data_IF_443916274574
#
_entry.id   IF_443916274574
#
_cell.length_a   1.000
_cell.length_b   1.000
_cell.length_c   1.000
_cell.angle_alpha   90.00
_cell.angle_beta   90.00
_cell.angle_gamma   90.00
#
_symmetry.space_group_name_H-M   'P 1'
#
loop_
_entity.id
_entity.type
_entity.pdbx_description
1 polymer ?
#
# COMPACT_ATOMS: atom_id res chain seq x y z
N UNK A 1 4.27 -0.55 22.72
CA UNK A 1 4.65 0.79 22.33
C UNK A 1 4.41 1.67 20.98
N UNK A 2 3.46 2.60 21.03
CA UNK A 2 3.08 3.23 19.87
C UNK A 2 3.66 4.35 19.40
N UNK A 3 4.10 5.38 18.24
CA UNK A 3 4.69 6.45 18.18
C UNK A 3 3.63 6.84 16.77
N UNK A 4 3.60 7.95 17.05
CA UNK A 4 2.17 8.94 16.27
C UNK A 4 3.17 9.58 15.90
N UNK A 5 3.66 9.87 14.56
CA UNK A 5 3.79 10.72 13.46
C UNK A 5 2.98 11.46 12.44
N UNK A 6 2.88 12.92 12.24
CA UNK A 6 2.50 13.60 11.44
C UNK A 6 2.98 13.40 9.73
N UNK A 7 2.99 13.14 9.35
CA UNK A 7 2.98 12.98 7.51
C UNK A 7 2.65 14.43 6.81
N UNK A 8 3.75 15.47 6.16
CA UNK A 8 3.82 16.61 5.39
C UNK A 8 2.50 16.62 4.31
N UNK A 9 1.63 15.53 4.64
CA UNK A 9 0.22 15.42 3.63
C UNK A 9 -0.85 14.91 4.23
N UNK A 10 -0.71 15.42 5.65
CA UNK A 10 -2.13 15.24 6.68
C UNK A 10 -3.02 14.23 7.16
N UNK A 11 -2.29 12.95 6.73
CA UNK A 11 -2.69 11.73 7.67
C UNK A 11 -1.79 11.55 8.19
N UNK A 12 -2.66 10.76 9.48
CA UNK A 12 -1.82 10.75 10.88
C UNK A 12 -0.88 9.22 10.08
N UNK A 13 0.00 8.71 10.72
CA UNK A 13 0.68 7.46 10.67
C UNK A 13 1.23 7.54 11.99
N UNK A 14 0.89 6.18 12.28
CA UNK A 14 1.20 5.55 13.86
C UNK A 14 1.92 4.59 13.41
N UNK A 15 3.48 4.26 13.80
CA UNK A 15 3.94 3.29 14.09
C UNK A 15 3.78 2.75 15.36
N UNK A 16 3.07 1.22 15.34
CA UNK A 16 2.42 0.36 16.50
C UNK A 16 3.47 -0.85 16.22
N UNK A 17 4.38 -0.93 17.47
CA UNK A 17 4.97 -2.52 17.64
C UNK A 17 4.35 -3.13 18.46
N UNK A 18 3.65 -4.65 17.88
CA UNK A 18 2.89 -5.14 18.61
C UNK A 18 3.90 -6.80 19.12
N UNK A 19 4.07 -7.36 20.00
CA UNK A 19 4.26 -8.22 20.51
C UNK A 19 3.43 -9.41 20.20
N UNK A 20 3.74 -10.69 19.61
CA UNK A 20 2.26 -11.61 19.41
C UNK A 20 2.82 -12.94 20.52
N UNK A 21 1.78 -13.41 21.00
CA UNK A 21 2.48 -14.82 22.24
C UNK A 21 2.29 -15.86 20.43
N UNK A 22 1.61 -16.34 20.17
CA UNK A 22 1.67 -17.52 19.16
C UNK A 22 2.42 -16.66 17.78
N UNK A 23 3.23 -17.67 16.96
CA UNK A 23 3.36 -17.47 15.51
C UNK A 23 1.99 -17.06 14.76
N UNK A 24 2.60 -15.98 14.09
CA UNK A 24 1.56 -15.51 13.25
C UNK A 24 2.13 -16.58 11.60
N UNK A 25 1.06 -16.67 10.41
CA UNK A 25 1.16 -17.33 9.87
C UNK A 25 1.14 -16.04 8.40
N UNK A 26 1.32 -15.93 7.56
CA UNK A 26 1.66 -15.22 6.30
C UNK A 26 -0.03 -14.26 6.05
N UNK A 27 -1.14 -15.64 5.57
CA UNK A 27 -2.72 -15.73 5.38
C UNK A 27 -2.82 -14.78 6.70
N UNK A 28 -2.46 -14.81 7.75
CA UNK A 28 -3.19 -13.70 8.76
C UNK A 28 -3.00 -12.34 8.81
N UNK A 29 -1.25 -11.98 7.88
CA UNK A 29 -1.04 -10.87 8.06
C UNK A 29 -1.60 -10.02 7.19
N UNK A 30 -1.95 -11.12 5.92
CA UNK A 30 -3.28 -10.36 5.00
C UNK A 30 -4.59 -9.83 5.56
N UNK A 31 -4.86 -10.41 6.65
CA UNK A 31 -6.06 -10.15 6.81
C UNK A 31 -6.08 -8.61 7.43
N UNK A 32 -4.66 -8.62 8.41
CA UNK A 32 -4.68 -7.30 8.70
C UNK A 32 -3.99 -5.85 7.87
N UNK A 33 -2.94 -6.53 7.57
CA UNK A 33 -2.17 -5.80 6.21
C UNK A 33 -2.37 -6.08 4.78
N UNK A 34 -2.98 -4.88 3.83
CA UNK A 34 -2.92 -5.49 2.36
C UNK A 34 -2.10 -4.46 1.61
N UNK A 35 -1.63 -5.26 0.98
CA UNK A 35 -0.49 -3.96 -0.27
C UNK A 35 -1.19 -3.90 -1.80
N UNK A 36 -2.76 -4.36 -1.83
CA UNK A 36 -3.09 -4.38 -3.42
C UNK A 36 -4.57 -3.30 -3.15
N UNK A 37 -5.16 -2.79 -4.14
CA UNK A 37 -6.25 -2.24 -4.19
C UNK A 37 -7.66 -3.34 -3.83
N UNK A 38 -8.57 -2.73 -3.22
CA UNK A 38 -9.85 -3.30 -3.10
C UNK A 38 -10.32 -3.80 -4.09
N UNK A 39 -11.25 -4.54 -4.02
CA UNK A 39 -12.41 -5.14 -4.99
C UNK A 39 -13.12 -3.89 -5.21
N UNK A 40 -13.19 -3.60 -6.17
CA UNK A 40 -13.84 -1.67 -6.55
C UNK A 40 -15.52 -1.88 -6.14
N UNK A 41 -16.07 -3.65 -6.56
CA UNK A 41 -17.32 -3.66 -6.59
C UNK A 41 -17.99 -4.36 -5.01
N UNK A 42 -17.16 -4.86 -4.30
CA UNK A 42 -17.35 -5.24 -3.14
C UNK A 42 -17.06 -4.88 -2.20
N UNK A 43 -15.91 -3.40 -2.01
CA UNK A 43 -15.56 -1.99 -1.66
C UNK A 43 -15.28 -0.83 -2.14
N UNK A 44 -15.96 -0.16 -2.82
CA UNK A 44 -15.82 0.66 -3.43
C UNK A 44 -15.55 2.03 -2.64
N UNK A 45 -15.51 2.01 -1.45
CA UNK A 45 -15.32 2.95 -0.43
C UNK A 45 -13.87 3.08 -0.22
N UNK A 46 -13.72 1.93 0.33
CA UNK A 46 -11.93 1.39 0.76
C UNK A 46 -11.15 1.68 -0.77
N UNK A 47 -11.67 0.97 -1.40
CA UNK A 47 -10.94 1.25 -3.01
C UNK A 47 -10.84 2.94 -3.24
N UNK A 48 -11.79 3.67 -2.79
CA UNK A 48 -11.58 4.82 -3.02
C UNK A 48 -10.69 5.73 -2.30
N UNK A 49 -10.46 5.23 -0.65
CA UNK A 49 -9.56 5.28 -0.14
C UNK A 49 -8.27 5.44 -0.30
N UNK A 50 -8.02 4.19 -0.65
CA UNK A 50 -6.88 3.42 -0.83
C UNK A 50 -6.04 4.14 -2.20
N UNK A 51 -7.33 4.35 -3.42
CA UNK A 51 -6.34 4.57 -4.79
C UNK A 51 -6.23 6.81 -4.33
N UNK A 52 -6.62 6.74 -3.50
CA UNK A 52 -6.65 8.50 -3.29
C UNK A 52 -5.89 8.60 -2.34
N UNK A 53 -5.13 7.84 -1.07
CA UNK A 53 -4.14 8.02 -0.02
C UNK A 53 -2.82 7.09 0.02
N UNK A 54 -3.55 5.85 -0.35
CA UNK A 54 -2.23 4.75 -0.36
C UNK A 54 -1.77 4.13 -1.76
N UNK A 55 -1.18 5.26 -2.47
CA UNK A 55 -0.28 5.57 -3.65
C UNK A 55 0.77 5.77 -3.33
N UNK A 56 2.11 4.85 -3.45
CA UNK A 56 3.34 5.53 -3.47
C UNK A 56 3.29 6.48 -4.90
N UNK A 57 3.39 8.05 -4.65
CA UNK A 57 3.76 8.88 -6.03
C UNK A 57 4.17 8.49 -6.90
N UNK A 58 4.22 8.45 -8.51
CA UNK A 58 5.48 7.90 -9.20
C UNK A 58 6.45 8.60 -8.92
N UNK A 59 7.01 7.70 -9.20
CA UNK A 59 8.41 7.99 -9.17
C UNK A 59 9.38 7.68 -10.11
N UNK A 60 10.60 7.07 -9.99
CA UNK A 60 11.46 6.61 -11.07
C UNK A 60 11.61 7.63 -12.60
N UNK A 61 11.06 6.31 -13.37
CA UNK A 61 11.00 7.06 -14.86
C UNK A 61 10.26 7.82 -14.73
N UNK A 62 8.72 7.88 -13.97
CA UNK A 62 8.04 8.54 -14.17
C UNK A 62 7.74 9.34 -13.91
N UNK A 63 8.45 9.80 -12.80
CA UNK A 63 8.80 11.30 -11.68
C UNK A 63 10.36 11.19 -11.07
N UNK A 64 11.71 11.84 -11.90
CA UNK A 64 12.94 11.48 -11.29
C UNK A 64 12.90 12.77 -9.85
N UNK A 65 12.08 13.75 -9.54
CA UNK A 65 11.76 15.16 -8.82
C UNK A 65 11.25 14.50 -7.43
N UNK A 66 10.70 13.23 -7.87
CA UNK A 66 9.74 12.88 -6.58
C UNK A 66 10.67 12.88 -5.70
N UNK A 67 10.46 13.14 -4.30
CA UNK A 67 10.91 13.38 -2.73
C UNK A 67 11.49 12.30 -2.25
N UNK A 68 11.03 11.09 -2.80
CA UNK A 68 12.02 9.71 -2.95
C UNK A 68 12.91 9.23 -3.16
N UNK A 69 13.63 10.22 -3.96
CA UNK A 69 14.30 9.93 -5.46
C UNK A 69 15.36 10.07 -4.63
N UNK A 70 16.86 8.80 -5.04
CA UNK A 70 18.01 9.14 -4.84
C UNK A 70 18.99 8.32 -5.36
N UNK A 71 20.17 8.73 -5.89
CA UNK A 71 20.91 7.75 -6.65
C UNK A 71 20.14 7.78 -7.49
N UNK A 72 18.98 8.53 -8.43
CA UNK A 72 18.43 8.04 -9.33
C UNK A 72 17.37 6.95 -9.17
N UNK A 73 17.26 6.67 -8.33
CA UNK A 73 16.35 5.02 -7.48
C UNK A 73 15.70 5.58 -6.93
N UNK A 74 14.50 4.81 -6.43
CA UNK A 74 13.57 5.13 -5.38
C UNK A 74 14.01 4.38 -4.09
N UNK A 75 13.99 5.02 -3.06
CA UNK A 75 14.77 4.80 -1.69
C UNK A 75 13.51 3.89 -1.16
N UNK A 76 12.62 4.11 -1.59
CA UNK A 76 11.13 2.59 -0.97
C UNK A 76 11.41 1.38 -1.69
N UNK A 77 12.01 1.64 -3.07
CA UNK A 77 11.85 0.36 -4.16
C UNK A 77 10.81 0.10 -4.80
N UNK A 78 10.18 1.26 -5.14
CA UNK A 78 8.95 1.12 -5.70
C UNK A 78 8.98 1.63 -7.43
N UNK A 79 8.57 0.27 -8.35
CA UNK A 79 7.24 -0.04 -8.15
C UNK A 79 8.00 -1.72 -7.51
N UNK A 80 7.01 -2.39 -6.71
CA UNK A 80 7.10 -3.17 -5.90
C UNK A 80 6.60 -4.23 -6.89
N UNK A 81 7.70 -5.60 -6.99
CA UNK A 81 7.57 -6.71 -7.42
C UNK A 81 6.31 -7.73 -7.21
N UNK A 82 5.32 -8.20 -8.35
CA UNK A 82 4.15 -8.55 -8.20
C UNK A 82 4.34 -10.12 -7.14
N UNK A 83 3.31 -10.21 -6.34
CA UNK A 83 3.54 -11.44 -5.38
C UNK A 83 2.37 -11.79 -5.19
N UNK A 84 2.27 -13.57 -5.51
CA UNK A 84 0.43 -13.81 -5.27
C UNK A 84 0.71 -14.24 -3.88
N UNK A 85 1.16 -14.74 -2.86
CA UNK A 85 1.14 -14.30 -1.26
C UNK A 85 2.29 -13.66 -0.40
N UNK A 86 1.98 -13.69 0.65
CA UNK A 86 2.96 -12.50 1.40
C UNK A 86 3.64 -13.42 2.15
N UNK A 87 5.27 -13.16 2.03
CA UNK A 87 6.12 -14.08 2.26
C UNK A 87 7.41 -13.25 3.32
N UNK A 88 7.09 -14.15 4.44
CA UNK A 88 8.52 -13.75 5.56
C UNK A 88 9.80 -13.67 5.52
N UNK A 89 10.68 -13.11 4.99
CA UNK A 89 11.90 -13.16 4.68
C UNK A 89 13.16 -12.82 6.36
N UNK A 90 13.82 -13.85 6.10
CA UNK A 90 15.06 -13.91 7.65
C UNK A 90 15.26 -12.44 7.69
N UNK A 91 15.01 -11.33 7.25
CA UNK A 91 14.88 -9.97 7.88
C UNK A 91 14.15 -9.24 8.78
N UNK A 92 13.19 -10.18 9.01
CA UNK A 92 12.29 -9.85 9.74
C UNK A 92 10.83 -9.43 8.81
N UNK A 93 11.02 -8.74 7.73
CA UNK A 93 10.22 -7.49 7.39
C UNK A 93 9.10 -8.76 6.21
N UNK A 94 8.35 -8.52 6.30
CA UNK A 94 6.92 -9.62 5.70
C UNK A 94 6.76 -8.47 4.13
N UNK A 95 6.82 -9.23 2.89
CA UNK A 95 7.08 -9.26 1.77
C UNK A 95 5.46 -9.48 1.00
N UNK A 96 4.87 -8.41 1.15
CA UNK A 96 3.09 -8.34 1.27
C UNK A 96 2.93 -8.86 -0.16
N UNK A 97 1.58 -9.80 -0.25
CA UNK A 97 0.93 -10.01 -1.65
C UNK A 97 0.65 -8.72 -2.19
N UNK A 98 0.56 -8.72 -4.00
CA UNK A 98 0.50 -7.82 -4.83
C UNK A 98 0.13 -8.57 -5.69
N UNK A 99 -1.03 -9.10 -6.33
CA UNK A 99 -1.35 -9.59 -7.33
C UNK A 99 -1.42 -8.80 -8.50
N UNK A 100 -0.35 -9.61 -9.62
CA UNK A 100 -0.62 -8.92 -10.91
C UNK A 100 -2.16 -8.43 -11.85
N UNK A 101 -2.63 -7.88 -12.31
CA UNK A 101 -3.98 -7.73 -13.17
C UNK A 101 -4.22 -8.83 -13.61
N UNK A 102 -3.05 -9.97 -13.93
CA UNK A 102 -3.88 -11.42 -14.90
C UNK A 102 -3.88 -12.23 -13.61
N UNK A 103 -3.45 -12.01 -12.58
CA UNK A 103 -4.02 -12.99 -11.15
C UNK A 103 -5.10 -12.42 -10.79
N UNK A 104 -6.07 -11.59 -10.81
CA UNK A 104 -6.76 -10.64 -10.35
C UNK A 104 -7.03 -9.53 -9.47
N UNK A 105 -5.52 -9.23 -9.44
CA UNK A 105 -4.97 -7.66 -9.08
C UNK A 105 -5.91 -7.11 -10.13
N UNK A 106 -7.01 -5.75 -8.96
CA UNK A 106 -6.80 -4.47 -9.80
C UNK A 106 -6.16 -3.24 -10.17
N UNK A 107 -6.55 -2.41 -10.66
CA UNK A 107 -5.74 -1.12 -11.41
C UNK A 107 -6.85 -0.10 -11.19
N UNK A 108 -6.23 1.49 -11.23
CA UNK A 108 -6.66 2.40 -10.65
C UNK A 108 -6.02 3.15 -11.90
N UNK A 109 -6.79 4.37 -12.12
CA UNK A 109 -6.80 5.64 -12.76
C UNK A 109 -6.26 6.56 -11.84
N UNK A 110 -4.86 7.08 -12.11
CA UNK A 110 -4.79 8.56 -11.05
C UNK A 110 -4.69 9.94 -12.08
N UNK A 111 -4.62 10.71 -11.81
CA UNK A 111 -4.39 11.95 -12.59
C UNK A 111 -3.01 12.44 -11.66
N UNK A 112 -2.40 12.92 -12.42
CA UNK A 112 -1.09 14.08 -11.67
C UNK A 112 -1.52 15.57 -12.51
N UNK A 113 -1.10 15.73 -11.19
CA UNK A 113 -1.28 17.63 -12.00
C UNK A 113 -0.08 17.91 -13.68
N UNK A 114 -0.87 18.19 -14.19
CA UNK A 114 -0.42 18.48 -15.48
C UNK A 114 -0.32 17.50 -16.39
N UNK A 115 -0.56 16.04 -16.37
CA UNK A 115 -0.66 15.13 -16.96
C UNK A 115 -1.55 14.16 -17.32
N UNK A 116 -1.91 13.73 -18.23
CA UNK A 116 -2.83 12.74 -18.81
C UNK A 116 -3.29 11.57 -17.56
N UNK A 117 -4.44 11.01 -17.67
CA UNK A 117 -4.38 9.79 -16.53
C UNK A 117 -3.52 8.97 -16.84
N UNK A 118 -3.34 8.45 -15.73
CA UNK A 118 -1.94 7.17 -15.13
C UNK A 118 -2.65 5.77 -15.19
N UNK A 119 -2.67 5.06 -15.66
CA UNK A 119 -2.95 3.47 -15.00
C UNK A 119 -1.90 2.74 -14.43
N UNK A 120 -2.44 2.82 -13.02
CA UNK A 120 -1.65 1.88 -11.89
C UNK A 120 -2.04 0.80 -11.66
N UNK A 121 -1.32 0.06 -10.35
CA UNK A 121 -1.42 -1.44 -10.47
C UNK A 121 -1.18 -1.56 -8.92
N UNK A 122 -1.10 -2.94 -8.11
CA UNK A 122 -0.95 -3.15 -7.05
C UNK A 122 0.38 -2.90 -6.95
N UNK A 123 1.84 -3.12 -7.72
CA UNK A 123 2.99 -2.88 -7.91
C UNK A 123 3.46 -1.33 -6.83
N UNK A 124 2.26 -0.43 -7.22
CA UNK A 124 2.44 0.91 -6.42
C UNK A 124 1.99 1.20 -5.13
N UNK A 125 0.89 0.55 -4.84
CA UNK A 125 0.22 0.15 -3.71
C UNK A 125 1.27 0.45 -1.89
N UNK A 126 0.66 1.20 -1.24
CA UNK A 126 1.30 1.48 -0.07
C UNK A 126 0.79 0.66 0.42
N UNK A 127 1.41 -0.46 1.73
CA UNK A 127 0.64 -0.85 2.57
C UNK A 127 -0.24 -0.73 3.42
N UNK A 128 -1.66 -0.81 3.91
CA UNK A 128 -2.37 -0.42 4.57
C UNK A 128 -2.69 -1.04 5.71
N UNK A 129 -3.48 -0.93 6.79
CA UNK A 129 -3.92 -2.17 7.85
C UNK A 129 -5.92 -1.39 7.24
N UNK A 130 -6.05 -2.94 6.62
CA UNK A 130 -7.73 -3.28 6.55
C UNK A 130 -8.27 -3.40 8.01
N UNK A 131 -8.75 -2.32 8.43
CA UNK A 131 -9.46 -1.90 9.55
C UNK A 131 -10.83 -2.61 9.26
N UNK A 132 -12.11 -2.90 9.05
CA UNK A 132 -13.24 -3.38 9.28
C UNK A 132 -13.89 -1.89 10.11
N UNK A 133 -14.23 -1.46 9.12
CA UNK A 133 -15.44 0.16 9.22
C UNK A 133 -15.94 0.16 10.59
N UNK A 134 -15.21 0.89 11.18
CA UNK A 134 -15.78 1.77 12.40
C UNK A 134 -17.11 1.71 11.74
N UNK A 135 -18.21 1.19 12.11
CA UNK A 135 -19.82 1.76 11.98
C UNK A 135 -19.66 3.16 12.60
N UNK A 136 -19.71 4.12 11.82
CA UNK A 136 -19.89 5.28 12.74
C UNK A 136 -21.32 5.21 13.18
N UNK A 137 -21.42 4.57 14.90
CA UNK A 137 -22.70 5.30 15.64
C UNK A 137 -23.08 6.38 15.70
N UNK A 138 -23.94 7.15 14.56
CA UNK A 138 -24.61 7.71 14.76
C UNK A 138 -26.11 7.38 15.30
#
# INVERSE_FOLDING_TARGET
>A
MYTIKWQKRGLPQSHNLIWLHDKIYPTDIDKIIQAEFPNPQNDPELYNIVVKNMIHGPCGPLNLNAPCMSDGKCTKKYPKPYLDDTKTEDDGYPKYRRRSPKNGGFTAKIRLQGRDELEIDNQWVVPYNYFPKCSKHT
#
